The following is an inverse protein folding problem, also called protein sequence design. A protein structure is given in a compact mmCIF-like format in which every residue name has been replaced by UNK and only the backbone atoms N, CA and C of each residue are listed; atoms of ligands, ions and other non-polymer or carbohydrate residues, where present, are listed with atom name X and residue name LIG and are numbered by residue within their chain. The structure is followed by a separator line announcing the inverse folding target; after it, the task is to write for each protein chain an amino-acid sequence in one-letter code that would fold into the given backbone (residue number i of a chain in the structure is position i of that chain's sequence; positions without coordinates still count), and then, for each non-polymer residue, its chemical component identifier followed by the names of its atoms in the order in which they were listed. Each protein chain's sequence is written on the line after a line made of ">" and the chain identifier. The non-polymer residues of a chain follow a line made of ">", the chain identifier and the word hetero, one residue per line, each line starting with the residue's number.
data_IF_272280933108
#
_entry.id   IF_272280933108
#
_cell.length_a   1.000
_cell.length_b   1.000
_cell.length_c   1.000
_cell.angle_alpha   90.00
_cell.angle_beta   90.00
_cell.angle_gamma   90.00
#
_symmetry.space_group_name_H-M   'P 1'
#
loop_
_entity.id
_entity.type
_entity.pdbx_description
1 polymer ?
#
# COMPACT_ATOMS: atom_id res chain seq x y z
N UNK A 1 1.19 -59.85 13.80
CA UNK A 1 0.71 -59.06 12.41
C UNK A 1 -0.26 -58.60 13.19
N UNK A 2 -0.55 -57.00 12.21
CA UNK A 2 -0.69 -55.88 12.66
C UNK A 2 -2.24 -55.51 12.47
N UNK A 3 -3.57 -55.65 13.59
CA UNK A 3 -4.59 -55.23 13.45
C UNK A 3 -4.68 -53.61 13.66
N UNK A 4 -3.80 -52.93 12.57
CA UNK A 4 -4.58 -51.35 12.26
C UNK A 4 -5.65 -50.80 12.45
N UNK A 5 -6.47 -50.82 12.94
CA UNK A 5 -8.40 -49.71 13.05
C UNK A 5 -7.59 -48.85 12.65
N UNK A 6 -8.10 -48.36 11.67
CA UNK A 6 -8.28 -46.93 11.04
C UNK A 6 -9.58 -46.23 11.84
N UNK A 7 -9.18 -45.55 13.64
CA UNK A 7 -10.27 -45.12 14.23
C UNK A 7 -10.80 -43.80 13.07
N UNK A 8 -11.45 -43.93 12.15
CA UNK A 8 -11.96 -42.46 11.32
C UNK A 8 -12.73 -41.71 12.57
N UNK A 9 -12.43 -40.31 12.84
CA UNK A 9 -12.98 -39.95 13.73
C UNK A 9 -14.76 -39.18 13.44
N UNK A 10 -15.61 -38.74 13.83
CA UNK A 10 -16.82 -38.96 12.79
C UNK A 10 -16.89 -37.42 12.65
N UNK A 11 -17.64 -37.77 11.28
CA UNK A 11 -17.69 -36.47 10.64
C UNK A 11 -18.90 -35.41 10.79
N UNK A 12 -17.87 -34.16 10.89
CA UNK A 12 -18.60 -33.06 11.40
C UNK A 12 -19.91 -33.03 10.08
N UNK A 13 -21.03 -33.14 11.01
CA UNK A 13 -22.10 -33.03 10.00
C UNK A 13 -22.48 -31.88 10.06
N UNK A 14 -22.42 -30.52 9.63
CA UNK A 14 -22.63 -29.27 9.67
C UNK A 14 -24.38 -28.86 9.43
N UNK A 15 -25.24 -29.17 10.29
CA UNK A 15 -26.32 -28.73 10.48
C UNK A 15 -26.58 -27.53 11.08
N UNK A 16 -26.51 -26.50 10.21
CA UNK A 16 -26.40 -25.05 10.23
C UNK A 16 -26.58 -24.48 9.14
N UNK A 17 -27.44 -24.27 8.70
CA UNK A 17 -27.29 -22.81 7.39
C UNK A 17 -28.46 -22.89 8.57
N UNK A 18 -28.09 -21.80 8.83
CA UNK A 18 -28.98 -20.66 9.79
C UNK A 18 -29.74 -19.65 8.88
N UNK A 19 -31.13 -19.52 8.74
CA UNK A 19 -32.25 -18.77 7.96
C UNK A 19 -31.93 -17.59 7.87
N UNK A 20 -31.07 -16.83 8.66
CA UNK A 20 -30.79 -15.40 8.56
C UNK A 20 -29.57 -14.81 8.12
N UNK A 21 -28.75 -16.10 7.54
CA UNK A 21 -27.03 -15.38 7.09
C UNK A 21 -27.43 -14.96 5.72
N UNK A 22 -26.80 -13.35 5.38
CA UNK A 22 -26.12 -12.67 3.99
C UNK A 22 -26.35 -13.51 3.19
N UNK A 23 -26.81 -13.53 2.14
CA UNK A 23 -27.29 -14.18 1.18
C UNK A 23 -26.05 -14.30 0.37
N UNK A 24 -25.46 -15.45 -0.40
CA UNK A 24 -23.92 -15.32 -0.64
C UNK A 24 -24.41 -15.12 -1.85
N UNK A 25 -23.82 -14.43 -3.01
CA UNK A 25 -24.08 -13.41 -4.25
C UNK A 25 -23.84 -14.60 -5.45
N UNK A 26 -24.76 -14.84 -6.36
CA UNK A 26 -24.43 -15.63 -7.03
C UNK A 26 -23.47 -15.88 -7.90
N UNK A 27 -22.92 -17.01 -8.54
CA UNK A 27 -21.64 -17.29 -9.24
C UNK A 27 -21.87 -16.32 -10.38
N UNK A 28 -21.12 -14.71 -10.77
CA UNK A 28 -20.91 -14.09 -12.16
C UNK A 28 -20.62 -15.55 -13.00
N UNK A 29 -21.62 -15.82 -14.23
CA UNK A 29 -21.23 -16.23 -15.59
C UNK A 29 -21.17 -15.15 -16.45
N UNK A 30 -19.67 -15.33 -16.55
CA UNK A 30 -19.10 -15.02 -17.47
C UNK A 30 -19.32 -15.22 -19.35
N UNK A 31 -20.29 -14.83 -19.90
CA UNK A 31 -20.88 -14.78 -21.27
C UNK A 31 -19.32 -15.34 -22.03
N UNK A 32 -19.04 -16.13 -22.67
CA UNK A 32 -17.76 -16.41 -23.45
C UNK A 32 -17.34 -15.08 -24.26
N UNK A 33 -18.31 -14.25 -24.53
CA UNK A 33 -18.04 -13.26 -25.73
C UNK A 33 -17.96 -12.08 -24.90
N UNK A 34 -17.88 -12.02 -23.95
CA UNK A 34 -17.54 -10.81 -22.98
C UNK A 34 -16.69 -11.10 -22.03
N UNK A 35 -15.60 -11.92 -22.17
CA UNK A 35 -15.19 -12.32 -20.77
C UNK A 35 -13.78 -10.83 -21.57
N UNK A 36 -13.33 -10.01 -20.34
CA UNK A 36 -11.97 -9.53 -20.66
C UNK A 36 -10.71 -10.10 -20.79
N UNK A 37 -10.58 -11.42 -20.58
CA UNK A 37 -9.30 -12.43 -19.90
C UNK A 37 -9.27 -13.35 -21.64
N UNK A 38 -10.13 -13.27 -22.33
CA UNK A 38 -9.89 -13.87 -23.53
C UNK A 38 -8.95 -13.66 -24.58
N UNK A 39 -7.92 -14.09 -24.55
CA UNK A 39 -6.81 -14.03 -25.70
C UNK A 39 -7.37 -13.43 -27.02
N UNK A 40 -7.33 -12.79 -27.77
CA UNK A 40 -7.45 -12.64 -28.98
C UNK A 40 -6.17 -12.50 -29.45
N UNK A 41 -6.10 -13.65 -30.30
CA UNK A 41 -4.40 -13.73 -30.94
C UNK A 41 -4.67 -12.82 -32.62
N UNK A 42 -3.79 -12.05 -32.55
CA UNK A 42 -3.68 -11.21 -33.44
C UNK A 42 -2.95 -12.06 -34.57
N UNK A 43 -3.12 -12.37 -35.80
CA UNK A 43 -2.65 -12.99 -36.98
C UNK A 43 -1.43 -11.72 -36.80
N UNK A 44 -0.14 -12.45 -36.75
CA UNK A 44 1.06 -11.79 -37.38
C UNK A 44 1.52 -11.32 -38.21
N UNK A 45 1.45 -10.18 -38.87
CA UNK A 45 2.47 -9.60 -39.75
C UNK A 45 3.33 -8.71 -39.67
N UNK A 46 4.45 -8.94 -39.72
CA UNK A 46 5.79 -7.83 -39.87
C UNK A 46 5.53 -7.39 -40.95
N UNK A 47 5.39 -5.48 -40.11
CA UNK A 47 5.94 -4.47 -41.27
C UNK A 47 6.63 -3.48 -40.22
N UNK A 48 7.90 -3.88 -41.15
CA UNK A 48 8.78 -2.51 -41.31
C UNK A 48 7.73 -0.95 -41.25
N UNK A 49 8.35 0.11 -40.08
CA UNK A 49 8.12 1.12 -40.47
C UNK A 49 9.15 2.31 -40.16
N UNK A 50 9.64 2.83 -40.74
CA UNK A 50 10.81 3.64 -41.13
C UNK A 50 10.23 4.61 -40.15
N UNK A 51 11.58 5.17 -38.74
CA UNK A 51 11.40 6.54 -38.54
C UNK A 51 11.64 7.54 -39.22
N UNK A 52 10.87 8.57 -40.02
CA UNK A 52 11.02 9.78 -40.30
C UNK A 52 10.81 10.82 -39.20
N UNK A 53 12.03 11.56 -38.56
CA UNK A 53 11.97 12.49 -37.89
C UNK A 53 11.82 13.84 -38.66
N UNK A 54 11.34 14.92 -38.20
CA UNK A 54 11.00 16.07 -38.41
C UNK A 54 9.51 16.83 -38.37
N UNK A 55 9.65 17.90 -37.72
CA UNK A 55 8.44 19.23 -37.34
C UNK A 55 7.62 19.13 -36.24
N UNK A 56 7.73 19.91 -35.46
CA UNK A 56 7.42 20.85 -34.67
C UNK A 56 6.34 22.11 -35.01
N UNK A 57 5.22 21.60 -34.59
CA UNK A 57 3.66 22.68 -34.68
C UNK A 57 3.31 22.71 -33.31
N UNK A 58 3.31 23.76 -32.61
CA UNK A 58 2.07 23.71 -31.48
C UNK A 58 0.91 24.63 -31.47
N UNK A 59 0.32 24.29 -30.72
CA UNK A 59 -1.00 24.75 -31.00
C UNK A 59 -1.40 25.22 -29.14
N UNK A 60 -1.39 26.76 -29.09
CA UNK A 60 -1.64 27.01 -28.01
C UNK A 60 -3.70 27.77 -28.23
N UNK A 61 -3.96 27.62 -27.52
CA UNK A 61 -5.37 27.80 -27.20
C UNK A 61 -6.22 27.75 -25.73
N UNK A 62 -5.91 28.26 -24.41
CA UNK A 62 -6.87 28.81 -23.65
C UNK A 62 -8.23 27.47 -22.99
N UNK A 63 -8.62 28.24 -21.63
CA UNK A 63 -8.46 27.18 -20.36
C UNK A 63 -9.58 27.32 -20.25
N UNK A 64 -10.60 25.77 -19.95
CA UNK A 64 -12.09 25.71 -19.99
C UNK A 64 -12.28 25.36 -18.23
N UNK A 65 -12.33 26.31 -17.35
CA UNK A 65 -13.42 26.11 -16.00
C UNK A 65 -13.36 26.02 -15.17
N UNK A 66 -12.91 26.62 -13.91
CA UNK A 66 -13.43 26.10 -12.88
C UNK A 66 -14.22 25.23 -12.49
N UNK A 67 -14.77 23.88 -11.79
CA UNK A 67 -15.13 23.77 -10.34
C UNK A 67 -14.65 23.61 -9.63
N UNK A 68 -14.55 24.90 -8.68
CA UNK A 68 -15.12 24.46 -7.10
C UNK A 68 -16.23 23.51 -6.85
N UNK A 69 -15.85 22.49 -5.92
CA UNK A 69 -17.06 21.62 -5.12
C UNK A 69 -16.35 21.57 -3.75
N UNK A 70 -16.41 22.82 -2.96
CA UNK A 70 -16.57 22.88 -1.23
C UNK A 70 -17.91 22.31 -1.32
N UNK A 71 -17.46 20.52 -1.05
CA UNK A 71 -18.94 19.58 0.11
C UNK A 71 -18.16 18.87 1.01
N UNK A 72 -17.65 19.48 1.83
CA UNK A 72 -18.28 19.06 3.62
C UNK A 72 -18.33 17.81 3.50
N UNK A 73 -17.27 16.87 4.16
CA UNK A 73 -18.01 16.09 5.20
C UNK A 73 -19.36 14.61 4.65
N UNK A 74 -18.50 13.38 4.87
CA UNK A 74 -18.72 12.23 5.29
C UNK A 74 -17.88 11.94 5.95
N UNK A 75 -18.59 12.37 7.24
CA UNK A 75 -17.29 11.07 8.54
C UNK A 75 -17.11 9.89 8.06
N UNK A 76 -16.03 9.35 8.06
CA UNK A 76 -15.70 8.22 8.29
C UNK A 76 -15.97 7.68 9.92
N UNK A 77 -16.84 6.81 9.54
CA UNK A 77 -17.12 6.40 11.46
C UNK A 77 -16.09 6.02 11.72
N UNK A 78 -15.42 6.87 13.00
CA UNK A 78 -14.42 6.19 13.95
C UNK A 78 -14.74 5.53 14.63
N UNK A 79 -14.64 3.93 14.51
CA UNK A 79 -14.50 2.59 15.21
C UNK A 79 -13.50 3.09 16.33
N UNK A 80 -14.24 3.15 17.65
CA UNK A 80 -13.59 3.13 18.92
C UNK A 80 -12.92 1.92 19.11
N UNK A 81 -11.62 2.16 18.97
CA UNK A 81 -10.84 1.01 19.45
C UNK A 81 -10.43 0.58 20.77
N UNK A 82 -11.24 0.00 21.06
CA UNK A 82 -10.74 -0.70 22.78
C UNK A 82 -9.28 -0.69 23.28
N UNK A 83 -9.40 -0.09 23.94
CA UNK A 83 -8.26 0.44 25.16
C UNK A 83 -6.91 -1.11 24.86
N UNK A 84 -6.13 -0.76 24.37
CA UNK A 84 -5.11 -1.69 23.89
C UNK A 84 -4.24 -1.51 24.95
N UNK A 85 -4.16 -1.60 26.46
CA UNK A 85 -2.43 -1.29 27.02
C UNK A 85 -1.90 -1.73 26.72
N UNK A 86 -0.49 -1.19 26.75
CA UNK A 86 0.91 -1.69 25.91
C UNK A 86 1.21 -0.32 24.41
N UNK A 87 0.66 0.31 24.19
CA UNK A 87 0.47 0.93 22.77
C UNK A 87 1.72 1.99 22.51
N UNK A 88 2.50 1.58 24.06
CA UNK A 88 3.77 2.55 24.04
C UNK A 88 5.04 1.95 22.48
N UNK A 89 5.25 1.48 21.83
CA UNK A 89 6.11 0.61 21.03
C UNK A 89 5.21 0.62 19.77
N UNK A 90 4.05 1.20 19.79
CA UNK A 90 3.28 0.85 18.26
C UNK A 90 3.85 1.89 16.97
N UNK A 91 4.09 0.78 15.90
CA UNK A 91 4.76 1.83 14.87
C UNK A 91 3.79 2.90 14.26
N UNK A 92 4.07 3.84 13.76
CA UNK A 92 3.32 5.11 13.17
C UNK A 92 3.10 5.15 11.48
N UNK A 93 2.43 4.86 11.03
CA UNK A 93 2.71 5.38 9.74
C UNK A 93 3.25 6.94 9.00
N UNK A 94 3.96 6.94 8.34
CA UNK A 94 3.95 8.82 7.75
C UNK A 94 3.39 8.33 6.15
N UNK A 95 2.97 9.24 5.28
CA UNK A 95 3.06 9.16 4.32
C UNK A 95 3.83 10.23 3.30
N UNK A 96 4.14 9.45 2.24
CA UNK A 96 5.63 10.08 1.80
C UNK A 96 5.30 9.94 0.11
N UNK A 97 5.27 10.47 -0.64
CA UNK A 97 5.58 10.84 -2.04
C UNK A 97 6.04 9.66 -2.46
N UNK A 98 5.35 8.95 -3.69
CA UNK A 98 6.38 8.12 -4.26
C UNK A 98 7.75 7.83 -4.85
N UNK A 99 8.29 8.75 -5.13
CA UNK A 99 9.69 9.06 -5.42
C UNK A 99 10.40 8.66 -4.18
N UNK A 100 10.14 9.51 -3.13
CA UNK A 100 10.63 9.09 -1.51
C UNK A 100 11.00 7.65 -1.42
N UNK A 101 9.46 7.42 -1.30
CA UNK A 101 9.20 5.67 -0.97
C UNK A 101 10.53 4.72 -2.10
N UNK A 102 10.06 5.17 -3.17
CA UNK A 102 11.04 3.79 -4.09
C UNK A 102 12.39 4.16 -3.91
N UNK A 103 12.79 5.48 -3.35
CA UNK A 103 14.77 5.66 -3.17
C UNK A 103 15.11 5.09 -1.54
N UNK A 104 13.72 5.24 -0.31
CA UNK A 104 14.29 4.46 0.80
C UNK A 104 13.88 3.20 0.52
N UNK A 105 13.55 2.52 -0.36
CA UNK A 105 13.31 1.04 -0.87
C UNK A 105 14.44 0.67 -1.42
N UNK A 106 14.93 1.16 -1.92
CA UNK A 106 16.14 1.37 -3.03
C UNK A 106 17.68 1.01 -1.71
N UNK A 107 17.46 2.24 -1.23
CA UNK A 107 18.41 2.13 -0.12
C UNK A 107 18.39 1.27 1.11
N UNK A 108 17.13 0.71 1.58
CA UNK A 108 17.22 -0.68 2.45
C UNK A 108 17.93 -1.91 1.25
N UNK A 109 18.08 -1.82 0.35
CA UNK A 109 18.53 -3.14 -0.25
C UNK A 109 20.50 -3.24 -0.47
N UNK A 110 20.33 -1.46 -0.64
CA UNK A 110 22.47 -1.47 0.07
C UNK A 110 22.07 -1.50 1.05
N UNK A 111 21.81 -1.10 2.24
CA UNK A 111 22.12 -1.24 3.41
C UNK A 111 21.83 -2.64 4.44
N UNK A 112 20.89 -3.42 3.74
CA UNK A 112 20.59 -4.81 3.84
C UNK A 112 19.55 -4.80 4.90
N UNK A 113 18.88 -4.05 5.31
CA UNK A 113 18.21 -3.80 6.12
C UNK A 113 16.39 -3.97 5.63
N UNK A 114 16.12 -4.03 6.22
CA UNK A 114 14.45 -4.52 5.62
C UNK A 114 13.64 -4.08 6.10
N UNK A 115 13.38 -3.31 7.55
CA UNK A 115 12.61 -2.72 8.13
C UNK A 115 13.06 -0.57 7.59
N UNK A 116 11.86 -0.23 6.94
CA UNK A 116 11.63 1.07 6.58
C UNK A 116 12.56 1.75 7.97
N UNK A 117 12.03 1.40 9.27
CA UNK A 117 11.75 2.67 10.21
C UNK A 117 13.80 2.33 10.75
N UNK A 118 14.29 1.49 10.55
CA UNK A 118 15.19 1.34 11.14
C UNK A 118 16.32 2.00 10.29
N UNK A 119 16.02 1.99 8.74
CA UNK A 119 16.57 2.46 7.54
C UNK A 119 16.20 4.48 7.77
N UNK A 120 15.20 4.39 8.62
CA UNK A 120 14.86 6.26 8.89
C UNK A 120 15.89 6.54 10.12
N UNK A 121 15.58 5.51 11.16
CA UNK A 121 16.45 5.63 12.18
C UNK A 121 18.33 6.29 11.92
N UNK A 122 18.75 5.37 11.39
CA UNK A 122 20.16 5.64 10.83
C UNK A 122 20.17 6.71 9.34
N UNK A 123 19.48 7.19 9.16
CA UNK A 123 19.36 8.26 8.54
C UNK A 123 19.41 9.58 8.93
N UNK A 124 18.78 9.46 10.07
CA UNK A 124 18.36 10.90 11.14
C UNK A 124 19.45 10.61 12.19
N UNK A 125 19.91 9.60 12.63
CA UNK A 125 21.42 9.42 13.39
C UNK A 125 22.69 10.15 12.12
N UNK A 126 22.70 9.92 11.10
CA UNK A 126 24.30 10.16 10.43
C UNK A 126 23.46 11.67 10.04
N UNK A 127 22.10 12.27 9.69
CA UNK A 127 22.56 13.73 9.47
C UNK A 127 22.37 14.65 10.49
N UNK A 128 21.81 14.07 11.81
CA UNK A 128 22.31 14.52 12.94
C UNK A 128 23.72 14.87 13.49
N UNK A 129 24.55 13.25 13.06
CA UNK A 129 26.31 13.93 13.95
C UNK A 129 26.64 14.60 12.43
N UNK A 130 26.17 14.61 11.66
CA UNK A 130 27.26 15.01 10.40
C UNK A 130 26.89 16.85 9.83
N UNK A 131 25.77 17.03 9.69
CA UNK A 131 24.76 17.97 9.48
C UNK A 131 24.28 19.06 10.83
N UNK A 132 24.23 19.03 11.59
CA UNK A 132 24.03 19.71 12.45
C UNK A 132 24.94 20.23 13.66
N UNK A 133 25.00 21.67 13.90
CA UNK A 133 25.60 22.38 14.65
C UNK A 133 25.80 21.77 15.98
N UNK A 134 26.46 22.05 17.18
CA UNK A 134 25.95 21.16 18.82
C UNK A 134 24.61 22.20 19.08
N UNK A 135 24.72 23.39 18.76
CA UNK A 135 23.37 23.63 19.53
C UNK A 135 22.41 23.35 19.02
N UNK A 136 22.03 22.60 17.63
CA UNK A 136 20.99 22.89 16.76
C UNK A 136 21.12 21.07 17.74
N UNK A 137 21.93 19.58 17.64
CA UNK A 137 21.70 18.81 18.33
C UNK A 137 20.88 18.76 19.56
N UNK A 138 21.66 19.78 20.58
CA UNK A 138 21.19 19.96 21.59
C UNK A 138 19.79 19.98 21.53
N UNK A 139 19.28 21.22 20.63
CA UNK A 139 17.36 21.43 20.39
C UNK A 139 16.80 20.12 19.97
N UNK A 140 17.83 19.76 19.35
CA UNK A 140 16.78 18.06 18.39
C UNK A 140 16.83 17.34 19.74
N UNK A 141 17.63 17.06 20.54
CA UNK A 141 17.77 16.00 21.36
C UNK A 141 17.09 16.50 22.40
N UNK A 142 16.84 17.55 22.99
CA UNK A 142 15.61 18.21 23.79
C UNK A 142 13.98 17.89 23.63
N UNK A 143 13.65 18.35 22.27
CA UNK A 143 12.53 18.26 21.58
C UNK A 143 12.52 17.09 21.03
N UNK A 144 13.03 16.24 21.17
CA UNK A 144 12.78 14.49 20.83
C UNK A 144 12.84 13.94 22.37
N UNK A 145 13.36 14.20 23.29
CA UNK A 145 12.62 13.58 24.56
C UNK A 145 11.95 14.05 24.91
N UNK A 146 11.61 15.61 24.93
CA UNK A 146 10.03 16.10 25.31
C UNK A 146 8.87 15.01 24.72
N UNK A 147 9.08 14.87 23.36
CA UNK A 147 7.88 14.70 22.54
C UNK A 147 7.19 13.06 23.33
N UNK A 148 8.55 12.18 23.74
CA UNK A 148 8.72 10.70 24.37
C UNK A 148 8.29 10.59 25.50
N UNK A 149 7.96 11.85 26.06
CA UNK A 149 7.67 11.84 27.39
C UNK A 149 5.93 11.77 27.35
N UNK A 150 5.57 12.21 26.34
CA UNK A 150 4.09 12.83 26.50
C UNK A 150 3.25 11.32 25.90
#
# INVERSE_FOLDING_TARGET
>A
MNNSENIKGPLIKTKNKKPNGIPRPDPIQFNQTKDPFKYKESPSKEMEVNLKIDDIVVPNKQPKKTKNVNTVSNNEEKTEKKSVVGRNNAVKSIKVPAELHMKINVLGKFMDETKTYAILDELIKNYVADKLTERQQKQFEYMSEFLMKI
#
